data_IF_876969158741
#
_entry.id   IF_876969158741
#
_cell.length_a   1.000
_cell.length_b   1.000
_cell.length_c   1.000
_cell.angle_alpha   90.00
_cell.angle_beta   90.00
_cell.angle_gamma   90.00
#
_symmetry.space_group_name_H-M   'P 1'
#
loop_
_entity.id
_entity.type
_entity.pdbx_description
1 polymer ?
#
# COMPACT_ATOMS: atom_id res chain seq x y z
N UNK A 1 22.12 -30.48 26.43
CA UNK A 1 22.82 -29.26 26.73
C UNK A 1 24.02 -28.59 25.68
N UNK A 2 23.57 -27.45 25.26
CA UNK A 2 24.48 -26.52 24.43
C UNK A 2 23.66 -25.22 24.21
N UNK A 3 22.55 -24.63 25.12
CA UNK A 3 22.34 -23.27 24.74
C UNK A 3 21.94 -22.29 26.07
N UNK A 4 22.96 -22.62 27.00
CA UNK A 4 23.18 -21.97 28.54
C UNK A 4 24.69 -20.86 28.62
N UNK A 5 25.02 -20.79 27.59
CA UNK A 5 26.34 -19.95 27.17
C UNK A 5 25.81 -18.91 26.40
N UNK A 6 24.56 -18.38 26.49
CA UNK A 6 24.36 -17.21 25.94
C UNK A 6 23.78 -16.13 26.86
N UNK A 7 23.54 -16.48 27.97
CA UNK A 7 22.67 -15.65 28.76
C UNK A 7 21.18 -15.09 28.03
N UNK A 8 20.58 -15.62 27.26
CA UNK A 8 19.65 -15.22 26.50
C UNK A 8 18.27 -15.42 27.67
N UNK A 9 17.80 -14.44 27.88
CA UNK A 9 16.65 -14.56 28.74
C UNK A 9 15.47 -14.38 27.93
N UNK A 10 14.62 -15.47 28.12
CA UNK A 10 13.24 -15.24 27.24
C UNK A 10 12.58 -14.24 28.29
N UNK A 11 12.58 -12.95 28.08
CA UNK A 11 11.93 -12.21 28.76
C UNK A 11 10.90 -10.91 27.69
N UNK A 12 9.84 -11.18 27.53
CA UNK A 12 8.58 -10.95 27.96
C UNK A 12 8.18 -9.17 26.74
N UNK A 13 9.03 -9.69 25.40
CA UNK A 13 8.62 -8.82 24.21
C UNK A 13 7.73 -9.34 23.41
N UNK A 14 7.07 -10.80 23.46
CA UNK A 14 5.94 -10.92 22.43
C UNK A 14 4.43 -10.15 22.95
N UNK A 15 4.30 -9.83 24.18
CA UNK A 15 3.59 -8.82 24.54
C UNK A 15 3.52 -7.40 23.95
N UNK A 16 4.75 -6.85 23.96
CA UNK A 16 4.65 -5.30 23.47
C UNK A 16 4.41 -4.96 22.02
N UNK A 17 4.60 -6.46 21.22
CA UNK A 17 4.96 -6.11 19.68
C UNK A 17 3.41 -6.21 19.08
N UNK A 18 2.37 -7.68 19.59
CA UNK A 18 1.15 -6.72 19.51
C UNK A 18 0.00 -5.43 19.99
N UNK A 19 0.37 -5.38 20.89
CA UNK A 19 0.04 -4.69 21.43
C UNK A 19 0.48 -2.91 20.50
N UNK A 20 1.13 -3.00 19.91
CA UNK A 20 1.94 -2.02 18.94
C UNK A 20 1.49 -1.42 17.86
N UNK A 21 1.34 -2.88 17.40
CA UNK A 21 0.35 -3.74 15.68
C UNK A 21 -0.85 -3.05 15.98
N UNK A 22 -1.61 -3.56 17.15
CA UNK A 22 -2.84 -2.69 17.78
C UNK A 22 -3.20 -1.29 17.87
N UNK A 23 -2.05 -1.11 18.25
CA UNK A 23 -2.16 0.66 18.77
C UNK A 23 -2.05 1.22 17.57
N UNK A 24 -0.92 0.71 16.53
CA UNK A 24 -1.12 2.13 15.37
C UNK A 24 -2.01 1.62 14.36
N UNK A 25 -2.72 -0.12 14.38
CA UNK A 25 -3.78 -0.23 13.59
C UNK A 25 -5.14 0.51 13.91
N UNK A 26 -5.16 0.87 15.09
CA UNK A 26 -6.11 1.49 16.27
C UNK A 26 -6.51 2.80 16.22
N UNK A 27 -5.22 3.48 16.17
CA UNK A 27 -4.86 5.26 15.74
C UNK A 27 -4.75 5.00 14.05
N UNK A 28 -4.91 4.37 13.44
CA UNK A 28 -4.87 4.58 11.90
C UNK A 28 -6.32 4.37 11.59
N UNK A 29 -6.86 3.40 12.56
CA UNK A 29 -8.71 3.61 12.05
C UNK A 29 -9.43 4.12 12.70
N UNK A 30 -9.18 4.74 14.76
CA UNK A 30 -9.82 6.27 14.36
C UNK A 30 -9.43 7.33 13.52
N UNK A 31 -8.47 7.13 12.46
CA UNK A 31 -8.29 8.55 11.66
C UNK A 31 -9.18 8.58 10.12
N UNK A 32 -9.13 6.96 9.59
CA UNK A 32 -9.61 6.79 8.26
C UNK A 32 -10.67 5.47 8.69
N UNK A 33 -11.51 5.15 9.33
CA UNK A 33 -12.63 5.05 9.37
C UNK A 33 -13.57 5.87 8.23
N UNK A 34 -13.90 4.82 7.38
CA UNK A 34 -14.41 5.31 5.95
C UNK A 34 -15.83 4.66 5.63
N UNK A 35 -17.19 5.18 5.84
CA UNK A 35 -18.13 4.96 5.49
C UNK A 35 -17.71 4.64 3.55
N UNK A 36 -18.88 3.38 3.47
CA UNK A 36 -18.92 3.09 2.09
C UNK A 36 -18.91 4.60 1.23
N UNK A 37 -18.57 4.41 0.09
CA UNK A 37 -18.45 5.99 -1.02
C UNK A 37 -17.90 7.30 -0.73
N UNK A 38 -16.74 6.60 0.72
CA UNK A 38 -15.74 7.94 0.86
C UNK A 38 -14.41 8.22 0.38
N UNK A 39 -14.31 8.74 -0.58
CA UNK A 39 -12.92 8.84 -1.11
C UNK A 39 -12.13 9.90 -1.09
N UNK A 40 -11.06 9.68 -0.46
CA UNK A 40 -9.38 10.37 0.57
C UNK A 40 -8.92 10.82 -0.34
N UNK A 41 -8.35 12.35 -1.08
CA UNK A 41 -7.17 12.65 -1.87
C UNK A 41 -6.17 13.72 -1.58
N UNK A 42 -4.85 13.77 -1.15
CA UNK A 42 -4.40 14.35 -0.57
C UNK A 42 -3.85 15.36 -1.48
N UNK A 43 -4.03 16.62 -1.40
CA UNK A 43 -3.85 17.88 -2.01
C UNK A 43 -2.52 18.09 -1.94
N UNK A 44 -1.48 18.23 -3.75
CA UNK A 44 -0.12 18.78 -3.96
C UNK A 44 0.04 19.72 -3.72
N UNK A 45 -0.59 20.82 -3.53
CA UNK A 45 -0.66 22.18 -3.35
C UNK A 45 -1.84 22.90 -2.65
N UNK A 46 -1.64 24.24 -1.87
CA UNK A 46 -2.19 24.81 -1.18
C UNK A 46 -3.79 24.82 -1.35
N UNK A 47 -4.77 24.56 -0.55
CA UNK A 47 -6.20 24.52 -0.92
C UNK A 47 -6.80 25.99 -1.34
N UNK A 48 -7.78 26.08 -1.95
CA UNK A 48 -8.20 27.40 -2.51
C UNK A 48 -8.75 27.18 -3.75
N UNK A 49 -8.80 28.28 -4.39
CA UNK A 49 -9.93 28.53 -5.70
C UNK A 49 -8.90 27.45 -6.93
N UNK A 50 -10.09 26.46 -7.20
CA UNK A 50 -9.43 25.46 -8.50
C UNK A 50 -8.47 24.97 -8.18
N UNK A 51 -8.23 24.67 -6.56
CA UNK A 51 -7.42 23.56 -6.39
C UNK A 51 -8.09 22.13 -6.27
N UNK A 52 -9.41 21.80 -6.21
CA UNK A 52 -10.42 20.59 -6.52
C UNK A 52 -11.55 20.78 -7.23
N UNK A 53 -11.57 19.93 -7.79
CA UNK A 53 -13.40 19.63 -8.42
C UNK A 53 -14.53 19.98 -7.35
N UNK A 54 -15.46 20.51 -7.68
CA UNK A 54 -17.13 21.03 -7.21
C UNK A 54 -17.88 19.73 -6.68
N UNK A 55 -17.51 18.39 -7.66
CA UNK A 55 -18.56 17.64 -7.38
C UNK A 55 -18.40 16.44 -6.97
N UNK A 56 -19.55 16.35 -5.80
CA UNK A 56 -18.48 15.47 -4.73
C UNK A 56 -18.53 15.51 -3.68
N UNK A 57 -17.33 16.59 -3.53
CA UNK A 57 -16.91 17.33 -2.33
C UNK A 57 -17.60 17.31 -1.32
N UNK A 58 -17.18 16.45 0.01
CA UNK A 58 -17.77 16.65 1.21
C UNK A 58 -16.88 17.55 1.89
N UNK A 59 -15.88 17.09 2.44
CA UNK A 59 -14.82 17.87 3.50
C UNK A 59 -13.30 18.75 3.20
N UNK A 60 -12.80 19.28 3.35
CA UNK A 60 -11.15 19.66 3.09
C UNK A 60 -10.85 19.27 4.79
N UNK A 61 -10.03 18.67 4.95
CA UNK A 61 -9.00 18.65 6.02
C UNK A 61 -7.70 19.40 6.22
N UNK A 62 -7.91 20.08 7.07
CA UNK A 62 -6.00 20.92 7.04
C UNK A 62 -4.71 20.50 7.11
N UNK A 63 -4.09 20.76 7.04
CA UNK A 63 -2.86 20.51 6.67
C UNK A 63 -2.41 19.62 7.87
N UNK A 64 -1.45 18.63 7.94
CA UNK A 64 -0.69 18.00 8.76
C UNK A 64 0.67 17.66 8.47
N UNK A 65 1.50 17.09 8.86
CA UNK A 65 3.05 16.75 9.18
C UNK A 65 3.04 15.14 7.76
N UNK A 66 2.16 14.51 7.76
CA UNK A 66 1.92 13.79 6.56
C UNK A 66 1.42 14.02 5.27
N UNK A 67 0.27 15.02 5.50
CA UNK A 67 -0.67 15.85 3.98
C UNK A 67 0.10 17.63 4.31
N UNK A 68 1.03 17.97 4.28
CA UNK A 68 1.50 19.30 4.15
C UNK A 68 0.57 20.53 3.54
N UNK A 69 -0.31 20.07 2.52
CA UNK A 69 -1.46 20.86 1.98
C UNK A 69 -2.52 20.17 2.23
N UNK A 70 -3.03 19.54 3.46
CA UNK A 70 -4.27 18.63 3.59
C UNK A 70 -4.49 17.89 2.72
N UNK A 71 -5.97 17.41 2.95
CA UNK A 71 -6.86 16.19 2.14
C UNK A 71 -8.32 16.85 1.66
N UNK A 72 -8.87 16.40 0.70
CA UNK A 72 -10.16 16.47 0.43
C UNK A 72 -10.75 15.15 0.13
N UNK A 73 -11.91 15.43 0.72
CA UNK A 73 -12.96 13.86 0.47
C UNK A 73 -13.97 14.00 -0.07
N UNK A 74 -14.17 13.00 -0.51
CA UNK A 74 -15.71 12.87 -2.01
C UNK A 74 -16.44 11.74 -1.52
N UNK A 75 -17.70 11.66 -2.40
CA UNK A 75 -18.49 10.98 -2.11
C UNK A 75 -18.71 10.00 -3.14
N UNK A 76 -17.86 9.96 -4.19
CA UNK A 76 -17.32 9.14 -5.28
C UNK A 76 -15.94 9.42 -5.76
N UNK A 77 -15.67 8.27 -6.39
CA UNK A 77 -14.04 8.12 -7.04
C UNK A 77 -14.14 8.95 -7.90
N UNK A 78 -12.68 9.98 -8.03
CA UNK A 78 -12.56 11.28 -9.31
C UNK A 78 -11.66 10.75 -10.30
N UNK A 79 -12.33 10.96 -11.65
CA UNK A 79 -11.64 10.48 -12.65
C UNK A 79 -10.54 11.02 -12.77
N UNK A 80 -9.62 10.22 -13.27
CA UNK A 80 -8.56 10.48 -13.75
C UNK A 80 -7.81 11.59 -14.30
N UNK A 81 -8.45 12.82 -15.45
CA UNK A 81 -8.53 14.18 -15.82
C UNK A 81 -8.93 14.40 -14.21
N UNK A 82 -9.77 14.21 -13.47
CA UNK A 82 -9.75 15.04 -12.29
C UNK A 82 -8.54 15.16 -11.62
N UNK A 83 -7.87 14.22 -11.45
CA UNK A 83 -6.92 13.98 -10.25
C UNK A 83 -5.55 14.68 -10.74
N UNK A 84 -5.56 14.63 -11.98
CA UNK A 84 -4.54 15.08 -12.94
C UNK A 84 -4.65 16.80 -12.53
N UNK A 85 -5.63 17.21 -13.23
CA UNK A 85 -6.12 18.68 -12.98
C UNK A 85 -5.90 19.50 -11.91
N UNK A 86 -6.06 18.52 -10.49
CA UNK A 86 -5.92 18.96 -9.27
C UNK A 86 -5.14 18.89 -8.85
N UNK A 87 -4.20 18.10 -9.38
CA UNK A 87 -2.72 17.37 -8.44
C UNK A 87 -3.50 16.75 -6.84
N UNK A 88 -4.41 15.66 -7.50
CA UNK A 88 -4.84 14.99 -6.58
C UNK A 88 -4.50 13.58 -6.28
N UNK A 89 -3.53 13.13 -5.32
CA UNK A 89 -3.42 11.69 -5.25
C UNK A 89 -4.20 10.78 -4.29
N UNK A 90 -4.74 9.93 -4.65
CA UNK A 90 -5.45 9.06 -3.76
C UNK A 90 -4.89 8.96 -2.63
N UNK A 91 -5.34 8.81 -1.58
CA UNK A 91 -4.95 8.08 0.10
C UNK A 91 -5.69 6.68 0.19
N UNK A 92 -5.31 5.55 0.28
CA UNK A 92 -5.59 4.25 0.58
C UNK A 92 -5.68 4.20 1.88
N UNK A 93 -6.28 3.23 3.15
CA UNK A 93 -6.39 2.55 4.01
C UNK A 93 -4.68 2.01 4.30
N UNK A 94 -4.80 0.96 2.74
CA UNK A 94 -3.20 0.21 3.00
C UNK A 94 -2.53 -0.26 1.44
N UNK A 95 -1.86 -1.07 1.14
CA UNK A 95 -1.87 -1.43 0.08
C UNK A 95 -2.41 -2.34 -0.94
N UNK A 96 -3.09 -3.07 -0.28
CA UNK A 96 -3.90 -4.07 -0.19
C UNK A 96 -5.32 -3.39 -1.40
N UNK A 97 -5.97 -2.19 -0.52
CA UNK A 97 -6.90 -1.28 -1.19
C UNK A 97 -6.71 -0.94 -2.79
N UNK A 98 -5.28 -0.69 -2.96
CA UNK A 98 -5.27 0.24 -4.72
C UNK A 98 -4.83 -1.38 -5.59
N UNK A 99 -4.43 -2.32 -4.39
CA UNK A 99 -3.73 -3.71 -5.42
C UNK A 99 -5.41 -4.26 -5.76
N UNK A 100 -6.02 -3.93 -4.80
CA UNK A 100 -7.59 -4.88 -5.34
C UNK A 100 -8.10 -4.11 -6.19
N UNK A 101 -8.25 -2.83 -6.45
CA UNK A 101 -8.63 -2.23 -7.59
C UNK A 101 -7.94 -2.43 -8.31
N UNK A 102 -6.66 -2.10 -8.73
CA UNK A 102 -5.83 -2.65 -9.90
C UNK A 102 -6.19 -3.96 -10.15
N UNK A 103 -6.17 -4.67 -9.72
CA UNK A 103 -6.11 -6.45 -10.01
C UNK A 103 -7.97 -6.32 -10.80
N UNK A 104 -9.18 -5.86 -10.29
CA UNK A 104 -9.99 -5.78 -10.89
C UNK A 104 -10.31 -5.22 -12.13
N UNK A 105 -9.18 -3.99 -12.30
CA UNK A 105 -9.56 -3.36 -13.31
C UNK A 105 -8.52 -4.26 -14.64
N UNK A 106 -7.36 -4.71 -14.39
CA UNK A 106 -6.89 -5.64 -15.27
C UNK A 106 -7.62 -6.86 -15.57
N UNK A 107 -8.75 -7.38 -14.88
CA UNK A 107 -8.84 -8.84 -14.79
C UNK A 107 -9.55 -9.13 -16.54
N UNK A 108 -10.56 -8.05 -17.39
CA UNK A 108 -10.46 -8.19 -18.40
C UNK A 108 -9.63 -7.74 -19.59
N UNK A 109 -8.26 -7.38 -19.54
CA UNK A 109 -7.37 -7.20 -20.22
C UNK A 109 -6.29 -7.94 -20.44
N UNK A 110 -5.20 -7.51 -21.60
CA UNK A 110 -4.09 -8.67 -21.90
C UNK A 110 -3.23 -8.53 -20.76
N UNK A 111 -2.50 -7.34 -19.88
CA UNK A 111 -2.27 -7.53 -18.61
C UNK A 111 -2.57 -8.65 -17.33
N UNK A 112 -4.03 -9.14 -17.61
CA UNK A 112 -4.16 -9.79 -16.37
C UNK A 112 -3.48 -11.29 -16.91
N UNK A 113 -3.65 -11.69 -18.45
CA UNK A 113 -3.12 -12.95 -18.89
C UNK A 113 -1.31 -12.92 -19.00
N UNK A 114 -0.42 -11.28 -18.57
CA UNK A 114 0.56 -11.32 -18.63
C UNK A 114 1.04 -11.84 -16.77
N UNK A 115 -0.29 -11.40 -16.02
CA UNK A 115 0.11 -11.28 -14.89
C UNK A 115 0.29 -12.81 -14.27
N UNK A 116 -0.76 -13.76 -14.98
CA UNK A 116 -0.85 -15.33 -15.04
C UNK A 116 0.46 -15.90 -15.48
N UNK A 117 1.17 -15.54 -16.53
CA UNK A 117 2.39 -15.97 -17.20
C UNK A 117 3.60 -15.67 -16.32
N UNK A 118 3.19 -14.38 -15.86
CA UNK A 118 4.40 -14.35 -15.03
C UNK A 118 4.26 -14.95 -13.67
N UNK A 119 3.43 -15.33 -12.87
CA UNK A 119 2.66 -16.20 -11.78
C UNK A 119 3.28 -17.68 -11.58
N UNK A 120 3.31 -18.04 -13.18
CA UNK A 120 4.23 -19.32 -13.58
C UNK A 120 5.73 -19.61 -13.08
N UNK A 121 6.65 -18.54 -13.80
CA UNK A 121 7.81 -17.93 -13.32
C UNK A 121 8.03 -17.65 -11.55
N UNK A 122 7.18 -17.04 -11.23
CA UNK A 122 7.79 -16.14 -10.24
C UNK A 122 7.53 -17.14 -8.71
N UNK A 123 6.39 -18.20 -8.66
CA UNK A 123 6.36 -18.75 -7.83
C UNK A 123 7.06 -20.09 -7.05
N UNK A 124 8.44 -20.08 -8.13
CA UNK A 124 9.55 -21.12 -7.68
C UNK A 124 10.80 -20.11 -7.22
N UNK A 125 10.60 -18.64 -7.67
CA UNK A 125 11.71 -17.68 -6.96
C UNK A 125 11.59 -17.47 -5.41
N UNK A 126 12.48 -16.70 -4.52
CA UNK A 126 12.88 -16.61 -2.96
C UNK A 126 11.34 -15.93 -2.95
N UNK A 127 10.79 -16.15 -1.87
CA UNK A 127 9.80 -14.85 -1.53
C UNK A 127 9.94 -13.44 -1.99
N UNK A 128 11.02 -12.76 -1.32
CA UNK A 128 11.59 -11.73 -1.56
C UNK A 128 11.58 -11.07 -3.41
N UNK A 129 12.12 -12.37 -4.12
CA UNK A 129 12.36 -11.68 -5.26
C UNK A 129 10.59 -12.05 -5.89
N UNK A 130 10.43 -12.16 -5.56
CA UNK A 130 8.58 -12.88 -6.26
C UNK A 130 7.70 -11.52 -5.35
N UNK A 131 7.86 -10.78 -4.26
CA UNK A 131 7.59 -9.78 -3.91
C UNK A 131 7.85 -8.74 -5.21
N UNK A 132 9.29 -8.27 -5.34
CA UNK A 132 9.67 -7.30 -5.87
C UNK A 132 9.59 -7.03 -7.49
N UNK A 133 9.44 -8.40 -8.28
CA UNK A 133 8.64 -9.02 -8.81
C UNK A 133 7.19 -8.43 -9.20
N UNK A 134 6.32 -8.91 -8.42
CA UNK A 134 5.08 -8.69 -8.32
C UNK A 134 4.52 -7.04 -8.35
N UNK A 135 5.33 -6.66 -7.60
CA UNK A 135 5.51 -5.18 -7.25
C UNK A 135 6.32 -4.30 -8.58
N UNK A 136 7.28 -4.77 -8.80
CA UNK A 136 7.59 -3.81 -9.94
C UNK A 136 6.46 -4.04 -11.42
N UNK A 137 5.97 -5.07 -11.52
CA UNK A 137 5.14 -5.65 -12.41
C UNK A 137 4.00 -4.83 -12.24
N UNK A 138 3.03 -4.66 -11.42
CA UNK A 138 2.00 -3.44 -11.17
C UNK A 138 2.58 -2.19 -11.48
N UNK A 139 3.57 -1.70 -11.07
CA UNK A 139 4.13 -0.38 -11.18
C UNK A 139 4.59 -0.22 -12.54
N UNK A 140 5.07 -1.40 -13.29
CA UNK A 140 5.13 -1.37 -14.78
C UNK A 140 3.92 -1.18 -15.98
N UNK A 141 2.47 -1.55 -15.02
CA UNK A 141 1.15 -1.78 -15.90
C UNK A 141 0.09 -1.04 -14.75
N UNK A 142 0.28 -0.17 -14.89
CA UNK A 142 -0.67 0.87 -13.99
C UNK A 142 -2.01 0.55 -15.00
N UNK A 143 -3.51 0.60 -14.19
CA UNK A 143 -4.75 0.51 -15.25
C UNK A 143 -5.06 1.85 -15.98
N UNK A 144 -4.10 3.30 -15.21
CA UNK A 144 -5.00 4.54 -16.13
C UNK A 144 -2.96 4.91 -16.40
N UNK A 145 -3.41 5.53 -17.23
CA UNK A 145 -2.33 5.79 -18.46
C UNK A 145 -1.12 6.62 -17.53
N UNK A 146 -0.31 5.47 -17.69
CA UNK A 146 1.42 6.00 -17.07
C UNK A 146 1.64 6.53 -15.77
N UNK A 147 0.60 6.95 -14.89
CA UNK A 147 0.74 7.28 -14.09
C UNK A 147 0.20 6.67 -12.48
N UNK A 148 1.00 6.18 -11.45
CA UNK A 148 0.99 5.23 -10.88
C UNK A 148 0.58 5.94 -9.42
N UNK A 149 1.22 7.18 -8.95
CA UNK A 149 0.52 7.76 -8.03
C UNK A 149 -0.91 8.00 -8.23
N UNK A 150 -1.16 8.13 -9.33
CA UNK A 150 -3.47 7.82 -9.16
C UNK A 150 -3.90 6.72 -8.86
N UNK A 151 -2.99 5.90 -9.30
CA UNK A 151 -3.34 4.42 -9.14
C UNK A 151 -3.21 3.70 -7.60
N UNK A 152 -1.81 4.01 -7.48
CA UNK A 152 -1.33 3.11 -6.36
C UNK A 152 -1.36 4.76 -5.47
N UNK A 153 -0.89 5.61 -5.07
CA UNK A 153 -0.65 6.59 -4.04
C UNK A 153 0.79 6.75 -3.81
N UNK A 154 1.09 6.89 -2.89
CA UNK A 154 2.74 6.93 -1.94
C UNK A 154 2.76 5.23 -1.81
N UNK A 155 2.22 4.30 -2.36
CA UNK A 155 2.99 2.78 -1.60
C UNK A 155 3.99 2.60 -3.19
N UNK A 156 4.77 1.71 -2.13
CA UNK A 156 6.35 1.48 -2.86
C UNK A 156 6.03 0.39 -3.42
N UNK A 157 6.91 -0.33 -4.80
CA UNK A 157 6.73 -1.54 -4.91
C UNK A 157 6.37 -2.61 -4.18
N UNK A 158 8.04 -2.83 -3.32
CA UNK A 158 7.32 -3.71 -1.98
C UNK A 158 5.92 -3.73 -1.20
N UNK A 159 5.77 -2.72 -1.01
CA UNK A 159 4.27 -2.63 -0.67
C UNK A 159 2.93 -2.86 -1.25
N UNK A 160 2.67 -2.91 -2.35
CA UNK A 160 1.82 -3.28 -3.39
C UNK A 160 2.57 -4.84 -3.87
N UNK A 161 3.39 -5.36 -3.83
CA UNK A 161 4.70 -7.02 -3.79
C UNK A 161 3.98 -7.53 -2.93
N UNK A 162 3.88 -7.30 -1.29
CA UNK A 162 3.57 -7.68 -0.51
C UNK A 162 1.85 -8.14 -0.41
N UNK A 163 0.92 -7.26 -1.04
CA UNK A 163 -0.40 -7.33 -0.54
C UNK A 163 -0.32 -8.21 -2.01
N UNK A 164 0.22 -8.17 -3.15
CA UNK A 164 -0.50 -8.91 -4.49
C UNK A 164 0.93 -10.76 -4.10
N UNK A 165 1.40 -10.49 -3.38
CA UNK A 165 2.07 -12.09 -3.04
C UNK A 165 0.84 -12.74 -2.24
N UNK A 166 0.60 -12.04 -1.13
CA UNK A 166 -0.03 -12.58 0.30
C UNK A 166 -1.86 -13.25 -0.18
N UNK A 167 -2.36 -12.54 -1.55
CA UNK A 167 -3.17 -12.66 -2.26
C UNK A 167 -3.37 -14.14 -3.89
N UNK A 168 -2.28 -14.21 -3.75
CA UNK A 168 -1.84 -14.52 -5.33
C UNK A 168 -0.96 -15.82 -5.38
N UNK A 169 0.19 -15.74 -4.33
CA UNK A 169 1.09 -16.71 -3.84
C UNK A 169 0.64 -17.48 -2.59
N UNK A 170 0.59 -16.88 -1.87
CA UNK A 170 0.71 -17.25 -0.22
C UNK A 170 0.84 -16.65 1.06
N UNK A 171 0.18 -16.49 2.05
CA UNK A 171 0.33 -16.12 2.85
C UNK A 171 1.87 -15.57 3.60
N UNK A 172 2.25 -14.69 3.73
CA UNK A 172 3.40 -14.59 4.88
C UNK A 172 3.27 -14.45 6.70
N UNK A 173 4.10 -15.34 7.17
CA UNK A 173 4.34 -15.62 8.46
C UNK A 173 4.93 -14.29 8.79
N UNK A 174 4.72 -14.37 10.27
CA UNK A 174 5.65 -13.56 10.95
C UNK A 174 7.38 -13.88 10.65
N UNK A 175 7.61 -15.16 10.96
CA UNK A 175 9.46 -15.73 10.80
C UNK A 175 9.75 -15.27 8.78
N UNK A 176 9.08 -15.32 8.37
CA UNK A 176 8.75 -15.13 7.22
C UNK A 176 9.38 -13.72 7.09
N UNK A 177 8.61 -12.69 7.56
CA UNK A 177 9.13 -11.05 7.72
C UNK A 177 10.55 -10.82 8.08
N UNK A 178 10.50 -11.97 9.46
CA UNK A 178 11.59 -11.46 10.82
C UNK A 178 13.13 -12.17 9.53
N UNK A 179 12.71 -12.82 8.33
CA UNK A 179 13.84 -13.83 8.06
C UNK A 179 14.43 -12.50 6.86
N UNK A 180 12.90 -12.17 6.23
CA UNK A 180 13.46 -10.47 5.26
C UNK A 180 14.01 -9.76 6.10
N UNK A 181 13.57 -8.82 7.11
CA UNK A 181 14.06 -7.98 7.84
C UNK A 181 15.92 -8.37 7.96
N UNK A 182 16.02 -8.91 8.76
CA UNK A 182 17.43 -9.86 8.87
C UNK A 182 18.01 -9.56 7.98
N UNK A 183 17.52 -10.58 6.03
CA UNK A 183 18.35 -10.15 5.35
C UNK A 183 18.92 -9.06 4.57
N UNK A 184 17.47 -8.13 4.94
CA UNK A 184 17.47 -6.45 4.76
C UNK A 184 19.28 -5.90 5.54
N UNK A 185 18.89 -6.09 6.51
CA UNK A 185 19.84 -5.55 7.41
C UNK A 185 21.28 -6.47 6.93
N UNK A 186 21.48 -7.19 6.40
CA UNK A 186 22.50 -7.59 6.42
C UNK A 186 23.50 -7.26 5.10
N UNK A 187 22.26 -7.08 4.16
CA UNK A 187 23.04 -6.42 2.93
C UNK A 187 23.03 -4.91 3.10
N UNK A 188 22.67 -4.27 4.17
CA UNK A 188 23.21 -2.50 4.10
C UNK A 188 24.15 -3.01 4.85
N UNK A 189 24.82 -3.56 5.59
CA UNK A 189 26.17 -3.41 7.06
C UNK A 189 27.09 -3.71 5.96
#
# INVERSE_FOLDING_TARGET
KQLDSHGLQYLGEAKKLEDWEIENEEDWKKRTDRPDGIFTYELQRPYGQGSNPTGGFKEYKEPSPAYPFGLVIYSRSLADKEKYNYSLVPVFEDASEPYAQWKAAIEKTAIHDELLATLKTIKDQPMESSINSLGAFMLNNAHEDGNLEFVFGKYSSRELGLAAYEDLIGKISFLDELIMQLKIELELA
#
